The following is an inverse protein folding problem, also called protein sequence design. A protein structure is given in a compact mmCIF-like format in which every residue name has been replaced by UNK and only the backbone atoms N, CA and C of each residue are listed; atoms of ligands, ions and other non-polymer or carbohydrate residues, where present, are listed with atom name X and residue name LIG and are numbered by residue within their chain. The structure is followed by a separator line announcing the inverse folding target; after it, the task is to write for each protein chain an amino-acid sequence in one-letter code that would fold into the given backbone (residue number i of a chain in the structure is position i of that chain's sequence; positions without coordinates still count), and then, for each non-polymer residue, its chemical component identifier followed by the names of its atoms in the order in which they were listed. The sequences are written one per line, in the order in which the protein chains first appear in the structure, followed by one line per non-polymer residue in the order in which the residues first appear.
data_IF_408134916872
#
_entry.id   IF_408134916872
#
_cell.length_a   1.000
_cell.length_b   1.000
_cell.length_c   1.000
_cell.angle_alpha   90.00
_cell.angle_beta   90.00
_cell.angle_gamma   90.00
#
_symmetry.space_group_name_H-M   'P 1'
#
loop_
_entity.id
_entity.type
_entity.pdbx_description
1 polymer ?
#
# COMPACT_ATOMS: atom_id res chain seq x y z
N UNK A 1 11.51 -0.07 -5.08
CA UNK A 1 10.22 1.76 -4.39
C UNK A 1 9.15 0.99 -4.21
N UNK A 2 9.61 0.00 -2.46
CA UNK A 2 7.65 -0.17 -1.75
C UNK A 2 7.51 1.23 -1.19
N UNK A 3 8.55 1.58 -0.51
CA UNK A 3 8.26 3.29 0.70
C UNK A 3 7.67 4.22 0.20
N UNK A 4 7.51 4.51 -1.06
CA UNK A 4 6.43 5.28 -1.75
C UNK A 4 5.55 4.96 -1.85
N UNK A 5 5.18 3.56 -2.16
CA UNK A 5 3.92 3.37 -2.23
C UNK A 5 3.05 3.16 -0.83
N UNK A 6 3.88 2.57 0.09
CA UNK A 6 3.81 2.99 1.72
C UNK A 6 2.96 4.27 1.98
N UNK A 7 3.60 5.16 1.54
CA UNK A 7 3.40 6.44 1.60
C UNK A 7 2.12 7.09 0.75
N UNK A 8 2.00 7.10 0.11
CA UNK A 8 0.73 6.84 -0.96
C UNK A 8 -0.84 6.31 0.26
N UNK A 9 -0.10 4.72 0.29
CA UNK A 9 -1.76 4.30 1.08
C UNK A 9 -1.49 4.87 2.23
N UNK A 10 -0.89 5.33 3.36
CA UNK A 10 -0.79 6.17 4.54
C UNK A 10 -1.82 7.36 4.35
N UNK A 11 -2.00 7.84 3.36
CA UNK A 11 -2.58 9.03 2.82
C UNK A 11 -3.83 8.73 2.19
N UNK A 12 -3.98 7.86 2.05
CA UNK A 12 -5.87 7.24 1.41
C UNK A 12 -5.97 6.87 2.61
N UNK A 13 -5.37 6.39 3.64
CA UNK A 13 -5.99 5.66 4.89
C UNK A 13 -6.28 6.82 6.00
N UNK A 14 -5.80 8.45 5.95
CA UNK A 14 -5.77 9.31 6.09
C UNK A 14 -6.80 9.87 6.01
N UNK A 15 -7.21 9.89 4.76
CA UNK A 15 -8.37 10.58 3.83
C UNK A 15 -9.65 9.84 4.09
N UNK A 16 -9.59 8.29 3.83
CA UNK A 16 -10.60 7.36 4.06
C UNK A 16 -11.34 7.97 5.46
N UNK A 17 -10.79 7.69 6.50
CA UNK A 17 -10.40 8.09 7.61
C UNK A 17 -11.66 9.33 8.01
N UNK A 18 -11.15 10.55 7.38
CA UNK A 18 -11.54 11.69 7.84
C UNK A 18 -13.01 11.82 6.86
N UNK A 19 -12.58 11.20 5.87
CA UNK A 19 -14.23 11.28 4.84
C UNK A 19 -15.23 10.26 5.35
N UNK A 20 -15.08 9.08 5.64
CA UNK A 20 -16.02 8.70 6.92
C UNK A 20 -17.04 9.23 8.08
N UNK A 21 -15.64 9.93 9.08
CA UNK A 21 -16.51 11.06 10.10
C UNK A 21 -17.26 11.71 9.51
N UNK A 22 -16.94 12.61 8.40
CA UNK A 22 -18.20 13.61 7.66
C UNK A 22 -18.92 13.07 6.97
N UNK A 23 -19.34 11.74 7.18
CA UNK A 23 -20.56 10.63 6.85
C UNK A 23 -20.76 10.86 5.31
N UNK A 24 -19.26 11.02 4.47
CA UNK A 24 -18.95 10.45 2.82
C UNK A 24 -18.45 8.80 2.95
N UNK A 25 -19.28 8.11 3.36
CA UNK A 25 -18.92 6.76 3.60
C UNK A 25 -18.57 5.80 1.80
N UNK A 26 -19.16 6.68 1.07
CA UNK A 26 -19.06 6.22 -0.51
C UNK A 26 -17.35 6.50 -0.80
N UNK A 27 -17.28 7.84 -0.79
CA UNK A 27 -15.68 8.24 -0.68
C UNK A 27 -14.67 7.57 -0.09
N UNK A 28 -14.98 7.43 1.08
CA UNK A 28 -14.46 6.67 2.38
C UNK A 28 -13.87 5.20 1.82
N UNK A 29 -14.69 4.62 1.28
CA UNK A 29 -14.36 3.26 0.80
C UNK A 29 -14.19 2.99 -0.54
N UNK A 30 -14.31 4.50 -1.55
CA UNK A 30 -13.05 4.54 -2.29
C UNK A 30 -11.72 4.63 -2.23
N UNK A 31 -11.19 5.78 -1.27
CA UNK A 31 -9.94 5.91 -0.86
C UNK A 31 -9.51 4.64 -0.14
N UNK A 32 -10.22 3.79 0.61
CA UNK A 32 -9.46 2.55 1.46
C UNK A 32 -9.42 1.39 0.15
N UNK A 33 -10.32 0.89 -0.68
CA UNK A 33 -10.02 -0.07 -2.10
C UNK A 33 -8.46 0.56 -2.63
N UNK A 34 -8.26 2.13 -2.76
CA UNK A 34 -7.08 2.41 -3.76
C UNK A 34 -5.98 2.47 -2.58
N UNK A 35 -6.12 2.59 -0.94
CA UNK A 35 -5.20 2.19 -0.34
C UNK A 35 -4.67 0.58 -0.34
N UNK A 36 -5.95 -0.02 -0.27
CA UNK A 36 -5.32 -1.46 -0.36
C UNK A 36 -4.69 -1.94 -1.34
N UNK A 37 -5.46 -1.48 -2.70
CA UNK A 37 -4.50 -1.88 -3.53
C UNK A 37 -2.98 -1.20 -3.94
N UNK A 38 -2.77 -0.30 -3.49
CA UNK A 38 -1.39 0.39 -3.17
C UNK A 38 -0.67 -0.69 -2.10
N UNK A 39 -1.38 -0.64 -1.29
CA UNK A 39 -0.42 -1.89 -0.06
C UNK A 39 -0.39 -3.35 -0.38
N UNK A 40 -1.42 -4.14 -1.59
CA UNK A 40 -0.74 -4.84 -2.39
C UNK A 40 0.44 -5.02 -3.33
N UNK A 41 0.37 -3.84 -4.00
CA UNK A 41 1.49 -3.49 -4.76
C UNK A 41 2.59 -3.40 -4.18
N UNK A 42 2.68 -2.64 -3.06
CA UNK A 42 3.80 -2.46 -2.37
C UNK A 42 4.44 -3.77 -2.03
N UNK A 43 3.26 -4.50 -1.20
CA UNK A 43 3.75 -6.05 -0.48
C UNK A 43 4.49 -6.83 -2.14
N UNK A 44 3.68 -6.93 -3.25
CA UNK A 44 4.41 -7.46 -4.08
C UNK A 44 5.69 -7.36 -4.68
N UNK A 45 5.82 -6.01 -4.43
CA UNK A 45 7.40 -5.27 -4.72
C UNK A 45 7.98 -5.56 -4.00
N UNK A 46 7.45 -5.45 -2.75
CA UNK A 46 8.94 -6.25 -0.87
C UNK A 46 8.74 -7.44 -1.34
N UNK A 47 7.77 -8.34 -1.75
CA UNK A 47 8.12 -9.82 -1.87
C UNK A 47 9.33 -10.34 -2.94
N UNK A 48 8.67 -9.50 -4.21
CA UNK A 48 9.61 -9.99 -5.37
C UNK A 48 11.10 -9.35 -5.09
N UNK A 49 11.48 -7.92 -4.50
CA UNK A 49 13.00 -7.56 -4.07
C UNK A 49 13.64 -8.45 -2.96
N UNK A 50 12.87 -9.19 -2.36
CA UNK A 50 13.41 -10.22 -0.95
C UNK A 50 13.63 -11.29 -1.74
N UNK A 51 12.44 -11.82 -2.74
CA UNK A 51 12.75 -13.12 -3.22
C UNK A 51 14.29 -12.59 -4.09
N UNK A 52 14.38 -11.75 -5.04
CA UNK A 52 15.74 -11.47 -5.76
C UNK A 52 16.88 -11.12 -5.20
N UNK A 53 16.49 -11.00 -4.01
CA UNK A 53 17.82 -10.51 -2.65
C UNK A 53 18.50 -11.76 -2.50
N UNK A 54 17.33 -12.74 -1.64
CA UNK A 54 17.49 -14.01 -1.49
C UNK A 54 17.99 -14.98 -1.85
N UNK A 55 17.55 -14.93 -3.62
CA UNK A 55 18.24 -15.90 -4.64
C UNK A 55 20.11 -15.26 -5.06
N UNK A 56 19.83 -13.91 -4.99
CA UNK A 56 21.49 -13.42 -5.31
C UNK A 56 21.88 -13.85 -3.80
N UNK A 57 21.58 -13.89 -2.75
CA UNK A 57 22.48 -14.10 -1.19
C UNK A 57 22.81 -15.87 -1.52
N UNK A 58 21.86 -16.56 -1.95
CA UNK A 58 22.53 -17.99 -2.28
C UNK A 58 23.54 -18.47 -3.16
N UNK A 59 24.07 -17.52 -3.64
CA UNK A 59 25.00 -17.95 -4.71
C UNK A 59 26.21 -17.39 -4.27
N UNK A 60 26.36 -17.37 -3.23
CA UNK A 60 28.14 -17.15 -2.46
C UNK A 60 28.65 -18.25 -1.32
#
# INVERSE_FOLDING_TARGET
MAAKHRTEAAGHHINAANKHDTGNVDEAHEHSQKAHESSTAAHGKSTDAHSKSAASSSKK
#
